data_IF_485711303082
#
_entry.id   IF_485711303082
#
_cell.length_a   1.000
_cell.length_b   1.000
_cell.length_c   1.000
_cell.angle_alpha   90.00
_cell.angle_beta   90.00
_cell.angle_gamma   90.00
#
_symmetry.space_group_name_H-M   'P 1'
#
loop_
_entity.id
_entity.type
_entity.pdbx_description
1 polymer ?
#
# COMPACT_ATOMS: atom_id res chain seq x y z
N UNK A 1 16.27 -9.12 26.58
CA UNK A 1 16.80 -10.60 26.11
C UNK A 1 16.41 -10.63 24.18
N UNK A 2 16.67 -10.45 23.08
CA UNK A 2 16.66 -9.54 22.13
C UNK A 2 15.45 -10.83 21.33
N UNK A 3 14.61 -10.18 20.93
CA UNK A 3 13.19 -11.01 20.06
C UNK A 3 14.29 -11.00 18.53
N UNK A 4 14.39 -12.45 18.37
CA UNK A 4 15.27 -13.13 17.19
C UNK A 4 14.29 -12.65 16.38
N UNK A 5 14.64 -12.11 15.44
CA UNK A 5 13.76 -12.46 13.61
C UNK A 5 14.09 -13.40 13.37
N UNK A 6 13.37 -14.98 13.41
CA UNK A 6 14.20 -15.61 12.57
C UNK A 6 13.53 -15.57 10.98
N UNK A 7 14.15 -14.87 10.26
CA UNK A 7 14.08 -15.37 8.80
C UNK A 7 14.57 -16.43 8.58
N UNK A 8 13.64 -17.83 8.88
CA UNK A 8 13.68 -18.67 7.70
C UNK A 8 14.35 -18.86 6.78
N UNK A 9 15.95 -18.99 6.42
CA UNK A 9 16.37 -18.71 4.98
C UNK A 9 16.45 -20.66 4.69
N UNK A 10 15.58 -20.28 3.23
CA UNK A 10 15.28 -21.80 3.21
C UNK A 10 16.62 -22.60 2.18
N UNK A 11 17.20 -23.45 2.50
CA UNK A 11 18.48 -24.14 2.06
C UNK A 11 18.67 -24.35 0.88
N UNK A 12 18.08 -24.08 -0.01
CA UNK A 12 18.16 -24.43 -1.81
C UNK A 12 19.28 -24.19 -2.30
N UNK A 13 20.18 -24.54 -3.11
CA UNK A 13 21.32 -24.65 -3.51
C UNK A 13 21.18 -23.46 -5.08
N UNK A 14 20.09 -22.35 -5.11
CA UNK A 14 19.92 -21.45 -6.31
C UNK A 14 20.82 -20.49 -6.16
N UNK A 15 21.32 -20.20 -5.05
CA UNK A 15 21.82 -18.60 -4.46
C UNK A 15 20.83 -17.81 -4.86
N UNK A 16 19.44 -18.03 -4.08
CA UNK A 16 18.22 -17.04 -4.23
C UNK A 16 17.72 -16.56 -2.61
N UNK A 17 17.87 -15.62 -1.83
CA UNK A 17 17.48 -15.30 -0.60
C UNK A 17 16.48 -15.41 -0.71
N UNK A 18 15.67 -16.10 0.06
CA UNK A 18 14.12 -16.11 0.34
C UNK A 18 13.58 -15.73 1.76
N UNK A 19 12.87 -14.20 1.47
CA UNK A 19 12.65 -13.94 2.81
C UNK A 19 11.19 -14.11 2.87
N UNK A 20 10.54 -15.03 4.41
CA UNK A 20 9.50 -14.93 4.58
C UNK A 20 8.92 -14.01 5.44
N UNK A 21 8.05 -13.54 4.95
CA UNK A 21 7.01 -12.29 5.65
C UNK A 21 5.55 -13.18 6.70
N UNK A 22 5.48 -12.61 7.48
CA UNK A 22 4.31 -13.04 8.25
C UNK A 22 3.22 -12.06 8.12
N UNK A 23 2.25 -12.42 7.57
CA UNK A 23 1.25 -11.95 7.43
C UNK A 23 -0.46 -12.38 8.20
N UNK A 24 -1.39 -11.50 8.23
CA UNK A 24 -2.74 -11.79 8.97
C UNK A 24 -3.24 -12.52 7.49
N UNK A 25 -3.99 -13.63 8.17
CA UNK A 25 -5.07 -14.26 6.86
C UNK A 25 -6.21 -13.20 7.07
N UNK A 26 -6.69 -13.04 5.68
CA UNK A 26 -8.03 -12.20 5.54
C UNK A 26 -8.95 -13.26 5.49
N UNK A 27 -10.68 -12.96 5.83
CA UNK A 27 -11.59 -13.38 5.38
C UNK A 27 -11.49 -13.39 4.37
N UNK A 28 -11.40 -14.12 3.01
CA UNK A 28 -11.30 -13.87 1.48
C UNK A 28 -11.68 -15.52 1.13
N UNK A 29 -13.10 -15.23 0.61
CA UNK A 29 -12.73 -16.76 -0.41
C UNK A 29 -12.25 -16.33 -2.11
N UNK A 30 -11.15 -17.17 -2.31
CA UNK A 30 -10.75 -16.62 -3.38
C UNK A 30 -10.54 -17.53 -4.54
N UNK A 31 -11.91 -17.60 -4.50
CA UNK A 31 -12.88 -18.39 -5.65
C UNK A 31 -14.16 -17.44 -5.98
N UNK A 32 -13.99 -17.49 -7.25
CA UNK A 32 -14.70 -17.09 -7.88
C UNK A 32 -16.18 -17.42 -8.28
N UNK A 33 -17.63 -16.47 -7.17
CA UNK A 33 -18.70 -16.49 -7.04
C UNK A 33 -19.34 -18.11 -8.14
N UNK A 34 -19.58 -17.25 -9.43
CA UNK A 34 -20.14 -18.65 -10.53
C UNK A 34 -19.13 -19.74 -10.59
N UNK A 35 -17.75 -19.86 -10.15
CA UNK A 35 -17.11 -21.04 -10.14
C UNK A 35 -17.83 -21.61 -8.83
N UNK A 36 -17.74 -21.00 -7.51
CA UNK A 36 -18.54 -21.97 -6.65
C UNK A 36 -19.96 -22.25 -6.71
N UNK A 37 -21.15 -21.52 -7.10
CA UNK A 37 -22.19 -21.72 -7.61
C UNK A 37 -22.13 -22.84 -8.39
N UNK A 38 -21.39 -22.96 -9.50
CA UNK A 38 -21.76 -24.33 -10.20
C UNK A 38 -21.01 -25.18 -9.61
N UNK A 39 -20.09 -25.21 -9.28
CA UNK A 39 -19.29 -26.15 -8.32
C UNK A 39 -20.40 -26.91 -7.29
N UNK A 40 -21.02 -26.48 -6.48
CA UNK A 40 -22.27 -26.79 -5.48
C UNK A 40 -23.37 -27.10 -6.12
N UNK A 41 -23.66 -26.30 -7.38
CA UNK A 41 -25.00 -26.91 -7.86
C UNK A 41 -24.46 -28.58 -8.60
N UNK A 42 -23.21 -29.03 -9.18
CA UNK A 42 -23.22 -30.16 -9.21
C UNK A 42 -22.79 -31.02 -8.60
N UNK A 43 -22.78 -30.66 -7.26
CA UNK A 43 -22.69 -31.54 -5.82
C UNK A 43 -24.36 -31.93 -6.27
N UNK A 44 -25.35 -31.53 -6.51
CA UNK A 44 -26.82 -31.70 -6.11
C UNK A 44 -27.07 -32.42 -7.37
N UNK A 45 -27.50 -34.03 -6.70
CA UNK A 45 -27.96 -35.30 -7.89
C UNK A 45 -29.10 -34.90 -8.45
N UNK A 46 -30.60 -34.38 -8.01
CA UNK A 46 -31.34 -34.22 -8.43
C UNK A 46 -31.57 -32.75 -9.27
N UNK A 47 -31.84 -32.86 -10.71
CA UNK A 47 -31.71 -31.61 -11.62
C UNK A 47 -33.16 -30.68 -11.10
N UNK A 48 -33.76 -31.36 -10.66
CA UNK A 48 -35.38 -30.31 -9.41
C UNK A 48 -34.68 -29.29 -8.75
N UNK A 49 -34.00 -30.02 -7.86
CA UNK A 49 -33.14 -29.40 -6.57
C UNK A 49 -31.96 -28.34 -7.17
N UNK A 50 -31.29 -29.27 -8.49
CA UNK A 50 -30.04 -27.94 -8.39
C UNK A 50 -31.07 -26.81 -9.30
N UNK A 51 -31.69 -26.79 -10.30
CA UNK A 51 -32.71 -25.50 -11.11
C UNK A 51 -32.86 -24.57 -9.54
N UNK A 52 -34.02 -24.99 -8.34
CA UNK A 52 -34.03 -24.65 -7.56
C UNK A 52 -32.89 -23.84 -6.70
N UNK A 53 -31.91 -24.88 -6.36
CA UNK A 53 -30.58 -24.25 -5.97
C UNK A 53 -30.13 -22.83 -6.82
N UNK A 54 -29.83 -22.92 -7.81
CA UNK A 54 -29.51 -21.81 -8.82
C UNK A 54 -30.47 -20.82 -8.55
N UNK A 55 -31.63 -20.62 -8.28
CA UNK A 55 -32.73 -19.77 -8.01
C UNK A 55 -32.81 -19.27 -7.00
N UNK A 56 -32.31 -19.74 -6.08
CA UNK A 56 -32.03 -19.49 -4.43
C UNK A 56 -30.87 -18.88 -4.83
N UNK A 57 -29.77 -18.97 -5.39
CA UNK A 57 -28.77 -18.04 -5.25
C UNK A 57 -28.95 -16.92 -6.16
N UNK A 58 -29.58 -16.76 -7.24
CA UNK A 58 -29.87 -15.67 -7.82
C UNK A 58 -30.95 -14.40 -7.02
N UNK A 59 -31.69 -15.24 -6.10
CA UNK A 59 -32.82 -14.24 -5.59
C UNK A 59 -31.82 -13.91 -4.10
N UNK A 60 -31.09 -14.46 -3.57
CA UNK A 60 -29.85 -14.19 -2.14
C UNK A 60 -29.00 -12.72 -3.25
N UNK A 61 -28.38 -13.21 -4.17
CA UNK A 61 -27.49 -11.75 -5.20
C UNK A 61 -28.27 -10.66 -5.06
N UNK A 62 -30.00 -11.09 -5.53
CA UNK A 62 -30.41 -9.83 -5.87
C UNK A 62 -31.16 -9.06 -4.76
N UNK A 63 -31.12 -9.83 -3.22
CA UNK A 63 -31.39 -9.09 -2.22
C UNK A 63 -30.35 -8.35 -1.70
N UNK A 64 -29.04 -9.22 -1.88
CA UNK A 64 -28.05 -8.49 -1.25
C UNK A 64 -27.07 -7.04 -2.05
N UNK A 65 -27.63 -7.25 -3.35
CA UNK A 65 -27.45 -6.18 -4.43
C UNK A 65 -28.76 -4.73 -3.85
N UNK A 66 -29.91 -5.10 -4.11
CA UNK A 66 -30.74 -4.29 -3.40
C UNK A 66 -30.12 -3.27 -2.03
N UNK A 67 -30.13 -4.24 -1.18
CA UNK A 67 -29.21 -3.57 -0.25
C UNK A 67 -28.64 -2.60 -0.05
N UNK A 68 -27.38 -3.27 -0.82
CA UNK A 68 -26.55 -2.12 -1.00
C UNK A 68 -26.69 -1.00 -1.84
N UNK A 69 -27.38 -1.03 -2.62
CA UNK A 69 -27.96 -0.26 -3.39
C UNK A 69 -28.38 0.82 -2.52
N UNK A 70 -29.03 1.33 -2.12
CA UNK A 70 -29.91 2.16 -1.11
C UNK A 70 -28.08 2.87 -0.68
N UNK A 71 -27.38 2.40 0.79
CA UNK A 71 -26.43 2.83 0.98
C UNK A 71 -25.60 3.47 -0.02
N UNK A 72 -25.26 2.80 -1.51
CA UNK A 72 -24.39 3.16 -2.13
C UNK A 72 -24.97 4.63 -2.81
N UNK A 73 -26.06 4.47 -2.91
CA UNK A 73 -26.93 6.12 -3.42
C UNK A 73 -26.45 6.87 -2.33
N UNK A 74 -26.61 7.26 -0.82
CA UNK A 74 -26.60 7.89 -0.26
C UNK A 74 -25.11 8.58 -0.36
N UNK A 75 -24.02 7.08 -0.17
CA UNK A 75 -22.88 7.81 0.11
C UNK A 75 -22.73 8.54 -0.81
N UNK A 76 -22.98 8.46 -2.27
CA UNK A 76 -22.65 8.87 -3.25
C UNK A 76 -23.76 10.38 -3.82
N UNK A 77 -24.27 10.36 -2.98
CA UNK A 77 -25.12 11.86 -2.97
C UNK A 77 -23.95 12.41 -2.54
N UNK A 78 -23.83 12.23 -0.87
CA UNK A 78 -23.24 12.63 0.62
C UNK A 78 -21.34 13.00 -0.49
N UNK A 79 -20.73 12.13 -1.10
CA UNK A 79 -19.77 12.37 -1.87
C UNK A 79 -19.67 13.33 -2.55
N UNK A 80 -20.27 13.42 -3.49
CA UNK A 80 -21.13 14.24 -4.46
C UNK A 80 -20.81 15.72 -4.08
N UNK A 81 -21.19 16.45 -2.59
CA UNK A 81 -20.70 17.37 -2.15
C UNK A 81 -18.98 17.87 -2.04
N UNK A 82 -18.57 16.84 -1.72
CA UNK A 82 -17.18 16.75 -1.54
C UNK A 82 -16.36 16.11 -2.80
N UNK A 83 -16.71 15.95 -4.06
CA UNK A 83 -15.59 15.42 -5.36
C UNK A 83 -14.62 16.96 -5.31
N UNK A 84 -13.44 16.68 -5.70
CA UNK A 84 -12.65 17.02 -5.76
C UNK A 84 -12.85 18.35 -7.07
N UNK A 85 -13.72 17.89 -7.92
CA UNK A 85 -13.81 18.72 -9.04
C UNK A 85 -15.03 19.74 -8.87
N UNK A 86 -16.20 19.05 -8.44
CA UNK A 86 -17.70 19.63 -8.87
C UNK A 86 -18.31 19.94 -7.12
N UNK A 87 -17.37 19.25 -6.41
CA UNK A 87 -17.91 19.81 -5.07
C UNK A 87 -18.19 20.98 -4.87
N UNK A 88 -17.01 21.83 -4.75
CA UNK A 88 -17.35 23.50 -4.28
C UNK A 88 -18.31 24.10 -5.27
N UNK A 89 -18.21 23.91 -6.26
CA UNK A 89 -20.07 24.97 -7.01
C UNK A 89 -21.09 24.52 -6.31
N UNK A 90 -21.21 22.82 -6.26
CA UNK A 90 -22.14 22.90 -5.59
C UNK A 90 -22.10 22.46 -4.00
N UNK A 91 -21.30 23.09 -3.35
CA UNK A 91 -21.58 23.80 -1.88
C UNK A 91 -22.00 25.18 -2.10
N UNK A 92 -21.54 25.35 -2.68
CA UNK A 92 -22.33 26.96 -3.44
C UNK A 92 -23.43 27.39 -3.39
N UNK A 93 -23.48 26.31 -4.25
CA UNK A 93 -25.20 25.93 -5.19
C UNK A 93 -26.33 25.99 -3.79
N UNK A 94 -25.76 25.43 -2.76
CA UNK A 94 -26.91 24.96 -1.85
C UNK A 94 -26.57 25.87 -0.56
N UNK A 95 -26.05 26.83 -0.64
CA UNK A 95 -26.04 28.14 0.24
C UNK A 95 -25.55 27.25 1.69
N UNK A 96 -25.62 26.63 2.29
CA UNK A 96 -24.78 25.68 3.75
C UNK A 96 -23.98 26.30 4.30
N UNK A 97 -24.35 26.41 5.45
CA UNK A 97 -23.40 26.78 6.90
C UNK A 97 -22.25 26.58 6.81
N UNK A 98 -21.01 26.67 7.16
CA UNK A 98 -19.69 26.11 7.72
C UNK A 98 -20.15 24.69 8.37
N UNK A 99 -21.01 24.86 9.44
CA UNK A 99 -21.57 23.66 10.25
C UNK A 99 -22.11 22.97 9.75
N UNK A 100 -22.90 22.80 9.39
CA UNK A 100 -23.76 22.48 8.38
C UNK A 100 -23.09 21.16 7.04
N UNK A 101 -21.59 21.91 6.54
CA UNK A 101 -20.94 21.33 5.48
C UNK A 101 -19.87 20.18 6.49
N UNK A 102 -19.54 20.61 8.05
CA UNK A 102 -18.67 19.68 8.68
C UNK A 102 -19.24 18.53 9.16
N UNK A 103 -21.34 19.08 9.26
CA UNK A 103 -21.59 17.68 9.85
C UNK A 103 -21.69 16.80 8.80
N UNK A 104 -22.19 17.24 7.40
CA UNK A 104 -21.88 16.59 6.13
C UNK A 104 -20.84 15.56 5.65
N UNK A 105 -19.60 16.20 5.78
CA UNK A 105 -18.13 16.04 6.04
C UNK A 105 -18.15 14.56 6.79
N UNK A 106 -18.79 15.17 8.13
CA UNK A 106 -18.13 13.72 8.88
C UNK A 106 -19.52 12.76 8.69
N UNK A 107 -20.50 12.89 8.22
CA UNK A 107 -21.35 12.02 7.92
C UNK A 107 -20.93 11.19 6.99
N UNK A 108 -20.58 11.37 5.90
CA UNK A 108 -19.58 10.93 4.80
C UNK A 108 -18.54 10.21 5.01
N UNK A 109 -17.64 10.70 5.95
CA UNK A 109 -16.62 9.64 6.45
C UNK A 109 -17.18 8.58 7.46
N UNK A 110 -18.33 8.62 8.06
CA UNK A 110 -18.91 7.50 9.11
C UNK A 110 -19.34 6.43 7.86
N UNK A 111 -20.23 7.21 6.89
CA UNK A 111 -20.77 5.89 6.11
C UNK A 111 -19.64 5.19 5.33
N UNK A 112 -18.43 5.97 4.71
CA UNK A 112 -17.26 5.62 4.12
C UNK A 112 -17.00 5.10 4.56
N UNK A 113 -16.60 4.66 6.12
CA UNK A 113 -15.77 3.43 6.97
C UNK A 113 -17.10 2.37 7.07
N UNK A 114 -17.83 2.83 7.18
CA UNK A 114 -19.01 2.10 7.41
C UNK A 114 -18.81 0.85 6.25
N UNK A 115 -18.96 1.21 5.18
CA UNK A 115 -18.65 0.49 4.11
C UNK A 115 -17.44 -0.20 3.79
N UNK A 116 -16.06 0.41 4.20
CA UNK A 116 -14.89 -0.36 4.16
C UNK A 116 -14.48 -1.61 5.01
N UNK A 117 -15.60 -1.69 6.32
CA UNK A 117 -15.64 -2.28 7.46
C UNK A 117 -16.35 -3.77 6.87
N UNK A 118 -17.63 -3.29 6.39
CA UNK A 118 -18.44 -4.10 5.90
C UNK A 118 -18.05 -5.05 4.39
N UNK A 119 -17.43 -4.49 3.73
CA UNK A 119 -16.56 -5.11 2.75
C UNK A 119 -14.88 -5.35 3.11
N UNK A 120 -14.98 -6.44 4.17
CA UNK A 120 -13.92 -6.37 4.92
C UNK A 120 -12.40 -5.89 4.81
N UNK A 121 -12.76 -4.27 4.26
CA UNK A 121 -11.05 -3.44 4.30
C UNK A 121 -10.91 -3.31 5.67
N UNK A 122 -9.54 -3.13 5.77
CA UNK A 122 -8.71 -3.16 7.03
C UNK A 122 -8.11 -1.69 6.52
N UNK A 123 -7.91 -0.93 7.90
CA UNK A 123 -6.72 0.02 8.14
C UNK A 123 -5.34 -0.18 7.57
N UNK A 124 -4.44 0.15 6.82
CA UNK A 124 -3.05 0.11 6.65
C UNK A 124 -2.88 0.21 8.05
N UNK A 125 -1.51 -0.51 8.70
CA UNK A 125 -0.65 -0.61 9.89
C UNK A 125 0.65 0.15 9.31
N UNK A 126 1.02 0.58 10.85
CA UNK A 126 2.79 1.07 10.80
C UNK A 126 3.14 -0.14 10.51
N UNK A 127 3.09 -1.28 11.28
CA UNK A 127 3.62 -2.66 10.64
C UNK A 127 3.93 -2.81 9.45
N UNK A 128 2.95 -3.11 8.56
CA UNK A 128 2.35 -2.80 6.95
C UNK A 128 2.98 -2.20 6.66
N UNK A 129 3.00 -1.01 6.87
CA UNK A 129 3.72 0.40 6.43
C UNK A 129 5.38 -0.15 6.65
N UNK A 130 6.23 -0.17 7.48
CA UNK A 130 7.43 -0.34 7.50
C UNK A 130 7.92 -1.62 7.02
N UNK A 131 7.29 -2.35 7.26
CA UNK A 131 7.58 -4.05 6.06
C UNK A 131 7.33 -3.53 4.68
N UNK A 132 6.35 -3.15 3.85
CA UNK A 132 6.23 -2.16 2.68
C UNK A 132 7.95 -0.83 2.86
N UNK A 133 7.85 -0.11 3.16
CA UNK A 133 8.99 0.60 3.00
C UNK A 133 10.38 -0.28 3.41
N UNK A 134 10.40 -0.93 3.90
CA UNK A 134 12.03 -2.06 4.05
C UNK A 134 12.59 -2.58 3.18
N UNK A 135 12.06 -2.81 1.90
CA UNK A 135 12.31 -3.19 0.65
C UNK A 135 12.42 -2.58 -0.76
N UNK A 136 13.14 -2.63 -1.77
CA UNK A 136 12.84 -2.37 -3.00
C UNK A 136 12.60 -3.69 -4.00
N UNK A 137 11.11 -3.37 -4.70
CA UNK A 137 10.91 -4.27 -5.70
C UNK A 137 11.20 -4.25 -6.93
N UNK A 138 10.73 -3.44 -7.69
CA UNK A 138 10.81 -3.31 -9.03
C UNK A 138 10.78 -1.54 -9.56
N UNK A 139 10.53 -0.28 -8.48
CA UNK A 139 10.61 0.90 -8.50
C UNK A 139 11.75 1.59 -7.41
N UNK A 140 12.62 2.31 -8.20
CA UNK A 140 13.32 2.98 -6.94
C UNK A 140 12.98 4.54 -6.84
N UNK A 141 11.79 4.94 -6.76
CA UNK A 141 12.05 6.00 -6.45
C UNK A 141 11.79 6.38 -5.53
N UNK A 142 12.72 7.39 -4.60
CA UNK A 142 12.62 7.91 -3.39
C UNK A 142 11.06 8.94 -3.32
N UNK A 143 10.39 8.30 -3.36
CA UNK A 143 8.73 9.47 -3.40
C UNK A 143 8.05 10.03 -1.45
N UNK A 144 8.53 11.03 -1.45
CA UNK A 144 8.38 11.29 -0.07
C UNK A 144 6.65 12.15 -0.21
N UNK A 145 6.06 11.91 0.51
CA UNK A 145 4.39 12.68 0.83
C UNK A 145 5.32 14.16 1.11
N UNK A 146 4.38 15.09 0.21
CA UNK A 146 4.14 16.42 0.49
C UNK A 146 3.41 16.70 1.34
N UNK A 147 3.57 16.72 2.69
CA UNK A 147 2.52 16.72 3.68
C UNK A 147 1.81 18.48 4.07
N UNK A 148 2.25 19.42 3.12
CA UNK A 148 2.38 20.64 3.07
C UNK A 148 1.21 21.04 2.33
N UNK A 149 0.96 19.78 1.28
CA UNK A 149 -0.06 19.91 0.72
C UNK A 149 -1.32 18.95 0.89
N UNK A 150 -1.34 19.05 2.06
CA UNK A 150 -2.33 17.91 2.61
C UNK A 150 -3.03 18.55 4.00
N UNK A 151 -4.51 18.73 3.89
CA UNK A 151 -5.35 18.75 5.27
C UNK A 151 -5.10 17.87 6.53
N UNK A 152 -5.25 18.37 7.59
CA UNK A 152 -4.65 17.52 8.77
C UNK A 152 -5.91 17.60 9.64
N UNK A 153 -7.02 18.61 9.18
CA UNK A 153 -8.02 18.71 10.44
C UNK A 153 -9.15 17.92 10.47
N UNK A 154 -9.29 17.65 9.13
CA UNK A 154 -10.60 16.44 9.07
C UNK A 154 -10.27 15.47 9.87
N UNK A 155 -9.18 14.12 9.24
CA UNK A 155 -9.22 12.76 9.94
C UNK A 155 -8.80 13.06 11.80
N UNK A 156 -8.06 14.09 11.70
CA UNK A 156 -7.94 14.45 13.70
C UNK A 156 -8.95 14.68 14.11
N UNK A 157 -10.22 15.45 13.37
CA UNK A 157 -11.26 15.81 14.03
C UNK A 157 -12.50 14.73 14.05
N UNK A 158 -12.52 13.82 12.99
CA UNK A 158 -12.65 12.39 12.60
C UNK A 158 -12.65 11.37 13.72
N UNK A 159 -10.74 11.06 14.05
CA UNK A 159 -10.43 9.81 14.77
C UNK A 159 -10.28 10.42 16.45
N UNK A 160 -10.67 11.38 16.51
CA UNK A 160 -10.73 12.42 17.87
C UNK A 160 -12.40 11.66 18.48
N UNK A 161 -13.16 12.04 17.56
CA UNK A 161 -14.59 11.60 17.81
C UNK A 161 -14.95 10.16 17.59
N UNK A 162 -14.18 9.19 16.73
CA UNK A 162 -13.92 7.55 16.42
C UNK A 162 -12.67 7.54 16.92
N UNK A 163 -12.32 7.03 18.12
CA UNK A 163 -11.03 6.58 18.49
C UNK A 163 -10.52 5.03 17.78
N UNK A 164 -10.06 4.62 17.07
CA UNK A 164 -9.56 3.55 16.63
C UNK A 164 -8.36 3.16 16.89
N UNK A 165 -8.03 1.47 16.75
CA UNK A 165 -6.86 1.12 17.28
C UNK A 165 -5.67 0.97 16.20
N UNK A 166 -4.36 0.91 16.62
CA UNK A 166 -3.36 0.55 15.37
C UNK A 166 -3.53 2.08 14.23
N UNK A 167 -4.15 3.27 14.20
CA UNK A 167 -3.53 3.64 13.61
C UNK A 167 -2.61 4.54 13.60
N UNK A 168 -1.85 4.39 11.93
CA UNK A 168 -0.81 4.74 11.48
C UNK A 168 -0.38 6.10 12.07
N UNK A 169 0.83 6.35 12.49
CA UNK A 169 1.55 8.42 13.03
C UNK A 169 0.86 9.47 11.58
N UNK A 170 1.08 8.71 10.24
CA UNK A 170 0.16 10.06 9.26
C UNK A 170 -1.57 9.64 8.81
N UNK A 171 -2.16 8.99 10.04
CA UNK A 171 -3.67 9.13 9.90
C UNK A 171 -4.62 10.41 9.78
N UNK A 172 -3.66 11.48 10.31
CA UNK A 172 -3.74 12.79 10.51
C UNK A 172 -4.26 13.39 9.15
N UNK A 173 -3.15 13.05 8.40
CA UNK A 173 -3.33 13.39 6.96
C UNK A 173 -3.86 13.07 5.52
N UNK A 174 -3.66 11.23 5.61
CA UNK A 174 -4.63 10.54 4.90
C UNK A 174 -4.57 8.77 5.49
N UNK A 175 -5.20 8.56 4.94
CA UNK A 175 -6.03 6.84 5.31
C UNK A 175 -5.88 6.09 4.08
N UNK A 176 -4.96 5.08 4.81
CA UNK A 176 -5.22 3.68 3.46
C UNK A 176 -6.10 2.43 4.17
N UNK A 177 -7.01 2.16 3.53
CA UNK A 177 -7.23 0.90 3.16
C UNK A 177 -7.01 -0.01 2.23
N UNK A 178 -6.89 -1.45 2.98
CA UNK A 178 -6.22 -2.50 2.00
C UNK A 178 -7.17 -3.63 2.36
N UNK A 179 -7.40 -4.22 1.10
CA UNK A 179 -8.01 -5.46 1.40
C UNK A 179 -7.43 -6.49 0.66
N UNK A 180 -7.13 -7.94 0.44
CA UNK A 180 -6.92 -9.29 -0.32
C UNK A 180 -5.05 -9.43 -0.04
N UNK A 181 -4.69 -10.06 -0.03
CA UNK A 181 -3.02 -10.92 -0.45
C UNK A 181 -3.06 -11.34 -1.51
N UNK A 182 -2.23 -10.96 -2.45
CA UNK A 182 -2.06 -11.76 -3.77
C UNK A 182 -0.35 -11.87 -3.75
N UNK A 183 0.07 -12.40 -5.10
CA UNK A 183 1.26 -12.67 -5.01
C UNK A 183 2.15 -11.93 -6.31
N UNK A 184 2.65 -11.01 -6.34
CA UNK A 184 3.30 -10.84 -8.14
C UNK A 184 4.55 -11.72 -8.16
N UNK A 185 4.53 -12.14 -9.52
CA UNK A 185 5.78 -12.81 -9.58
C UNK A 185 6.11 -11.98 -11.00
N UNK A 186 7.34 -11.95 -11.45
CA UNK A 186 7.88 -11.49 -12.24
C UNK A 186 9.14 -12.20 -12.64
N UNK A 187 9.78 -12.92 -13.98
CA UNK A 187 10.46 -13.59 -14.57
C UNK A 187 10.77 -13.18 -15.86
N UNK A 188 12.35 -12.52 -15.39
CA UNK A 188 12.75 -11.34 -16.29
C UNK A 188 14.24 -11.35 -16.71
N UNK A 189 15.39 -11.12 -17.32
CA UNK A 189 16.84 -11.05 -17.23
C UNK A 189 17.13 -9.37 -16.50
N UNK A 190 16.01 -8.95 -15.86
CA UNK A 190 16.30 -7.61 -15.47
C UNK A 190 17.83 -6.74 -15.15
N UNK A 191 18.81 -6.80 -16.41
CA UNK A 191 19.83 -6.32 -16.57
C UNK A 191 19.69 -5.13 -16.26
N UNK A 192 19.26 -4.08 -16.32
CA UNK A 192 19.23 -2.74 -15.79
C UNK A 192 19.04 -2.38 -14.35
N UNK A 193 18.47 -2.98 -13.72
CA UNK A 193 17.85 -3.40 -12.60
C UNK A 193 19.03 -3.63 -11.44
N UNK A 194 19.60 -5.17 -12.25
CA UNK A 194 20.85 -5.68 -11.52
C UNK A 194 22.40 -5.21 -11.70
N UNK A 195 22.48 -4.00 -12.36
CA UNK A 195 23.72 -2.63 -12.77
C UNK A 195 23.30 -1.53 -11.92
N UNK A 196 21.90 -1.43 -11.57
CA UNK A 196 21.90 -0.48 -10.68
C UNK A 196 21.96 -0.75 -8.97
N UNK A 197 21.99 -2.47 -8.87
CA UNK A 197 22.39 -2.76 -7.20
C UNK A 197 23.58 -3.09 -7.06
N UNK A 198 24.29 -3.09 -8.29
CA UNK A 198 26.06 -3.50 -8.43
C UNK A 198 26.42 -1.97 -7.81
N UNK A 199 26.32 -1.34 -8.96
CA UNK A 199 26.44 0.54 -8.98
C UNK A 199 26.62 0.84 -7.31
N UNK A 200 24.83 0.47 -6.46
CA UNK A 200 24.09 1.06 -4.93
C UNK A 200 25.32 0.42 -4.39
N UNK A 201 25.68 -0.94 -4.35
CA UNK A 201 26.64 -1.70 -3.41
C UNK A 201 28.07 -1.23 -3.57
N UNK A 202 28.19 -0.76 -4.74
CA UNK A 202 29.76 -0.28 -4.82
C UNK A 202 29.76 1.22 -4.08
N UNK A 203 29.24 2.18 -4.71
CA UNK A 203 28.87 3.24 -3.92
C UNK A 203 28.88 3.36 -2.34
N UNK A 204 27.68 2.13 -2.05
CA UNK A 204 27.76 1.89 -0.32
C UNK A 204 29.08 1.98 0.23
N UNK A 205 29.53 0.99 -0.63
CA UNK A 205 31.39 0.61 0.07
C UNK A 205 32.27 2.04 -0.21
N UNK A 206 32.68 2.72 -1.09
CA UNK A 206 33.09 3.47 -1.01
C UNK A 206 32.75 4.89 -0.32
N UNK A 207 31.28 4.78 -0.22
CA UNK A 207 31.08 5.95 1.08
C UNK A 207 31.44 5.70 2.65
N UNK A 208 31.53 4.12 2.71
CA UNK A 208 32.16 3.94 4.14
C UNK A 208 33.55 3.46 4.07
N UNK A 209 34.37 3.35 3.45
CA UNK A 209 35.78 3.66 3.28
C UNK A 209 35.73 4.79 3.28
N UNK A 210 35.11 5.82 2.72
CA UNK A 210 35.84 7.41 2.69
C UNK A 210 35.02 7.93 4.18
N UNK A 211 34.82 7.38 4.96
CA UNK A 211 33.67 8.03 6.17
C UNK A 211 32.99 8.76 6.10
N UNK A 212 32.73 9.56 4.83
CA UNK A 212 31.68 10.51 4.16
C UNK A 212 29.86 10.15 4.82
N UNK A 213 29.55 9.19 5.06
CA UNK A 213 28.34 8.11 5.85
C UNK A 213 28.35 9.49 7.44
N UNK A 214 29.30 9.53 7.63
CA UNK A 214 28.99 10.14 8.79
C UNK A 214 28.31 11.51 8.97
N UNK A 215 28.63 12.59 7.06
CA UNK A 215 27.85 13.81 7.10
C UNK A 215 26.80 13.56 7.15
N UNK A 216 25.91 12.36 6.00
CA UNK A 216 24.93 12.25 5.51
C UNK A 216 24.17 11.67 6.79
N UNK A 217 24.46 10.97 7.75
CA UNK A 217 24.09 10.33 9.01
C UNK A 217 22.70 11.30 9.51
N UNK A 218 21.58 11.73 9.23
CA UNK A 218 20.37 12.31 9.95
C UNK A 218 19.95 11.11 10.65
N UNK A 219 20.35 11.29 11.94
CA UNK A 219 19.69 10.32 13.03
C UNK A 219 18.28 9.86 12.80
N UNK A 220 17.97 8.55 12.34
CA UNK A 220 17.05 7.90 12.72
C UNK A 220 16.60 7.59 13.85
N UNK A 221 15.82 8.62 14.40
CA UNK A 221 15.07 8.22 15.73
C UNK A 221 14.50 7.12 16.00
N UNK A 222 15.22 6.01 16.50
CA UNK A 222 14.83 4.87 17.19
C UNK A 222 14.03 5.26 18.33
N UNK A 223 12.62 4.86 17.81
CA UNK A 223 11.74 5.25 19.12
C UNK A 223 11.61 3.48 20.31
N UNK A 224 11.63 4.31 20.99
CA UNK A 224 12.08 3.27 22.19
C UNK A 224 10.58 2.25 22.14
N UNK A 225 10.68 1.01 22.05
CA UNK A 225 9.65 0.05 21.91
C UNK A 225 9.11 -0.19 23.35
N UNK A 226 8.08 0.87 23.94
CA UNK A 226 7.53 0.09 25.22
C UNK A 226 7.05 -0.49 25.18
N UNK A 227 7.71 -1.56 26.52
CA UNK A 227 7.27 -2.70 27.11
C UNK A 227 6.15 -2.45 27.58
N UNK A 228 5.09 -3.43 26.47
CA UNK A 228 3.77 -4.13 27.16
C UNK A 228 4.16 -5.19 28.38
N UNK A 229 3.97 -4.97 29.42
CA UNK A 229 3.90 -5.90 30.59
C UNK A 229 3.29 -7.15 30.15
N UNK A 230 3.72 -8.17 30.46
CA UNK A 230 3.00 -9.95 30.49
C UNK A 230 2.28 -9.62 31.17
N UNK A 231 1.15 -9.72 31.25
CA UNK A 231 0.02 -10.79 32.50
C UNK A 231 -0.07 -11.97 31.53
N UNK A 232 0.52 -12.80 32.44
CA UNK A 232 0.14 -14.58 32.22
C UNK A 232 -0.90 -14.44 32.69
N UNK A 233 -2.22 -14.61 31.35
CA UNK A 233 -3.57 -15.54 31.93
C UNK A 233 -3.41 -16.39 30.46
N UNK A 234 -3.67 -17.57 31.00
CA UNK A 234 -3.81 -18.52 29.93
C UNK A 234 -5.25 -18.83 29.54
N UNK A 235 -5.42 -18.08 28.17
CA UNK A 235 -6.52 -18.59 27.34
C UNK A 235 -6.56 -19.36 26.41
N UNK A 236 -6.70 -20.76 26.30
CA UNK A 236 -6.04 -21.58 25.15
C UNK A 236 -7.93 -21.25 24.08
N UNK A 237 -7.51 -20.34 23.59
CA UNK A 237 -8.72 -20.93 22.14
C UNK A 237 -7.98 -19.88 21.11
N UNK A 238 -7.42 -20.88 19.74
CA UNK A 238 -7.80 -20.87 18.63
C UNK A 238 -6.23 -19.53 17.58
N UNK A 239 -4.96 -20.30 17.94
CA UNK A 239 -4.13 -20.09 16.86
C UNK A 239 -4.80 -19.86 15.84
N UNK A 240 -5.28 -18.52 15.29
CA UNK A 240 -5.54 -18.44 13.62
C UNK A 240 -4.46 -18.84 12.67
N UNK A 241 -4.55 -19.45 12.12
CA UNK A 241 -3.28 -20.11 11.44
C UNK A 241 -2.68 -19.00 10.45
N UNK A 242 -1.57 -18.40 10.69
CA UNK A 242 -0.42 -17.44 10.20
C UNK A 242 -0.35 -17.66 8.93
N UNK A 243 -0.43 -16.71 7.91
CA UNK A 243 -0.12 -16.76 6.75
C UNK A 243 1.13 -16.60 6.35
N UNK A 244 1.90 -17.63 5.80
CA UNK A 244 3.49 -17.04 5.28
C UNK A 244 3.56 -16.74 3.85
N UNK A 245 4.10 -15.85 3.77
CA UNK A 245 4.75 -15.24 1.77
C UNK A 245 5.95 -14.96 1.76
N UNK A 246 6.36 -15.94 0.58
CA UNK A 246 7.72 -15.60 0.47
C UNK A 246 8.19 -14.47 -0.35
N UNK A 247 9.11 -13.69 -0.32
CA UNK A 247 9.40 -12.45 -1.10
C UNK A 247 11.10 -12.74 -1.58
N UNK A 248 10.95 -12.42 -2.84
CA UNK A 248 12.50 -13.10 -3.73
C UNK A 248 13.06 -11.64 -4.33
N UNK A 249 13.89 -11.44 -3.46
CA UNK A 249 14.42 -9.71 -3.88
C UNK A 249 15.55 -9.84 -4.44
N UNK A 250 15.86 -8.93 -5.57
CA UNK A 250 16.74 -8.81 -6.75
C UNK A 250 17.58 -8.59 -5.43
N UNK A 251 17.75 -7.35 -4.46
CA UNK A 251 19.04 -6.81 -3.49
C UNK A 251 19.58 -7.93 -2.72
N UNK A 252 19.32 -8.84 -2.38
CA UNK A 252 19.38 -9.80 -2.09
C UNK A 252 20.14 -11.40 -2.17
N UNK A 253 20.03 -11.24 -3.64
CA UNK A 253 20.70 -12.09 -4.58
C UNK A 253 22.74 -11.96 -4.52
N UNK A 254 22.74 -13.19 -4.55
CA UNK A 254 24.44 -13.08 -5.10
C UNK A 254 24.45 -12.77 -6.46
N UNK A 255 25.45 -11.80 -7.01
CA UNK A 255 25.55 -11.60 -8.19
C UNK A 255 26.42 -11.49 -8.69
N UNK A 256 26.76 -13.04 -9.82
CA UNK A 256 27.49 -13.45 -10.30
C UNK A 256 27.48 -12.95 -11.65
N UNK A 257 28.88 -13.15 -12.41
CA UNK A 257 28.77 -12.43 -13.87
C UNK A 257 27.60 -13.35 -14.39
N UNK A 258 27.84 -15.09 -13.92
CA UNK A 258 26.47 -15.79 -14.48
C UNK A 258 25.66 -15.38 -14.47
N UNK A 259 24.48 -14.99 -13.22
CA UNK A 259 23.71 -14.54 -12.92
C UNK A 259 23.13 -13.47 -13.78
N UNK A 260 24.01 -12.64 -13.79
CA UNK A 260 23.49 -11.11 -14.17
C UNK A 260 22.97 -11.69 -15.62
N UNK A 261 23.50 -11.95 -16.09
CA UNK A 261 23.15 -12.48 -17.87
C UNK A 261 21.81 -13.78 -17.55
N UNK A 262 21.38 -14.24 -17.08
CA UNK A 262 20.18 -15.30 -16.53
C UNK A 262 18.86 -14.60 -16.33
N UNK A 263 17.80 -15.64 -16.36
CA UNK A 263 16.80 -14.73 -16.22
C UNK A 263 16.35 -14.79 -15.04
N UNK A 264 15.71 -14.37 -14.02
CA UNK A 264 15.00 -14.59 -12.93
C UNK A 264 14.00 -14.22 -12.39
N UNK A 265 13.55 -14.89 -11.31
CA UNK A 265 12.41 -14.54 -11.08
C UNK A 265 12.06 -14.02 -9.24
N UNK A 266 11.55 -12.77 -9.50
CA UNK A 266 10.86 -11.87 -8.58
C UNK A 266 10.01 -12.14 -7.77
N UNK A 267 9.79 -12.01 -6.27
CA UNK A 267 8.34 -12.10 -6.10
C UNK A 267 8.15 -11.34 -4.70
N UNK A 268 7.31 -10.33 -4.87
CA UNK A 268 6.84 -9.67 -3.64
C UNK A 268 4.82 -10.15 -3.63
N UNK A 269 4.66 -9.95 -2.26
CA UNK A 269 2.96 -10.00 -1.78
C UNK A 269 2.45 -8.79 -2.63
N UNK A 270 1.22 -8.64 -2.91
CA UNK A 270 0.62 -7.80 -3.36
C UNK A 270 -0.61 -7.57 -2.56
N UNK A 271 -0.91 -5.97 -2.05
CA UNK A 271 -2.47 -5.76 -2.01
C UNK A 271 -3.10 -6.12 -2.83
N UNK A 272 -4.33 -6.63 -3.19
CA UNK A 272 -5.33 -6.57 -3.93
C UNK A 272 -5.80 -5.25 -4.05
N UNK A 273 -6.41 -4.67 -3.12
CA UNK A 273 -7.11 -3.82 -3.16
C UNK A 273 -6.87 -2.85 -2.10
N UNK A 274 -6.34 -1.27 -2.54
CA UNK A 274 -6.11 -0.34 -1.75
C UNK A 274 -6.98 0.82 -2.14
N UNK A 275 -7.80 1.50 -0.90
CA UNK A 275 -8.02 2.56 -1.23
C UNK A 275 -7.35 3.73 -0.54
N UNK A 276 -7.54 4.95 -1.09
CA UNK A 276 -7.13 6.24 -0.27
C UNK A 276 -7.32 7.20 -0.54
N UNK A 277 -7.72 7.22 0.86
CA UNK A 277 -8.41 8.81 1.36
C UNK A 277 -7.76 9.73 2.01
N UNK A 278 -8.15 11.30 1.74
CA UNK A 278 -7.24 12.29 1.20
C UNK A 278 -7.64 13.74 1.05
N UNK A 279 -7.58 14.67 1.92
CA UNK A 279 -8.09 16.19 1.52
C UNK A 279 -7.00 16.97 1.62
N UNK A 280 -7.03 17.74 0.23
CA UNK A 280 -6.15 18.61 0.11
C UNK A 280 -6.02 20.08 1.07
N UNK A 281 -4.52 20.41 1.16
CA UNK A 281 -4.73 21.87 1.87
C UNK A 281 -5.76 23.12 1.38
N UNK A 282 -6.40 23.72 1.80
CA UNK A 282 -6.67 24.57 1.67
C UNK A 282 -5.56 26.06 2.15
N UNK A 283 -6.74 27.44 1.56
CA UNK A 283 -6.16 28.71 1.82
C UNK A 283 -6.60 28.82 3.35
N UNK A 284 -6.14 30.13 3.68
CA UNK A 284 -6.68 30.34 5.55
C UNK A 284 -8.17 31.00 4.90
N UNK A 285 -8.50 32.12 3.75
CA UNK A 285 -9.46 32.58 3.39
C UNK A 285 -10.74 31.48 2.47
N UNK A 286 -10.13 30.23 1.93
CA UNK A 286 -10.85 29.00 1.23
C UNK A 286 -10.30 27.86 1.20
N UNK A 287 -10.85 27.14 2.29
CA UNK A 287 -10.68 25.91 2.96
C UNK A 287 -10.99 24.87 1.12
N UNK A 288 -10.31 23.88 1.02
CA UNK A 288 -10.46 23.05 0.15
C UNK A 288 -11.28 21.88 0.93
N UNK A 289 -12.21 21.47 0.44
CA UNK A 289 -13.06 20.72 0.97
C UNK A 289 -13.29 19.40 0.02
N UNK A 290 -12.78 18.91 -1.30
CA UNK A 290 -12.53 18.09 -2.35
C UNK A 290 -12.11 17.00 -1.17
N UNK A 291 -12.64 15.88 -1.03
CA UNK A 291 -12.00 14.47 -0.21
C UNK A 291 -12.20 13.76 -1.71
N UNK A 292 -10.32 13.10 -1.60
CA UNK A 292 -10.32 12.41 -2.40
C UNK A 292 -9.77 11.08 -1.87
N UNK A 293 -10.78 9.85 -3.22
CA UNK A 293 -11.24 8.52 -2.74
C UNK A 293 -10.60 7.50 -3.94
N UNK A 294 -9.28 7.43 -3.78
CA UNK A 294 -8.53 6.59 -5.18
C UNK A 294 -8.15 5.40 -4.72
N UNK A 295 -8.81 4.36 -6.08
CA UNK A 295 -8.88 3.03 -5.92
C UNK A 295 -8.03 2.35 -6.71
N UNK A 296 -6.55 1.69 -5.89
CA UNK A 296 -5.43 0.62 -6.33
C UNK A 296 -5.65 -0.40 -6.59
N UNK A 297 -5.06 -1.12 -7.30
CA UNK A 297 -5.71 -2.77 -7.73
C UNK A 297 -4.33 -3.62 -8.13
N UNK A 298 -3.80 -4.91 -6.92
CA UNK A 298 -2.49 -5.33 -7.34
C UNK A 298 -1.19 -4.79 -6.79
N UNK A 299 -0.86 -3.68 -5.99
CA UNK A 299 0.12 -2.87 -5.63
C UNK A 299 1.05 -3.83 -4.87
N UNK A 300 2.49 -4.13 -5.47
CA UNK A 300 3.20 -4.73 -4.60
C UNK A 300 3.77 -3.97 -3.67
N UNK A 301 3.65 -4.88 -2.48
CA UNK A 301 3.94 -4.25 -0.80
C UNK A 301 5.17 -3.17 -0.91
N UNK A 302 6.09 -3.88 -1.38
CA UNK A 302 7.52 -2.88 -2.13
C UNK A 302 6.86 -1.33 -1.90
N UNK A 303 6.22 -1.39 -3.17
CA UNK A 303 5.58 -0.54 -4.24
C UNK A 303 4.34 0.67 -3.97
N UNK A 304 4.63 0.18 -2.75
CA UNK A 304 3.40 1.45 -1.90
C UNK A 304 3.51 2.48 -2.05
N UNK A 305 4.66 2.88 -2.22
CA UNK A 305 4.87 4.83 -2.54
C UNK A 305 4.15 4.88 -3.78
N UNK A 306 3.41 4.21 -4.76
CA UNK A 306 3.14 4.42 -5.71
C UNK A 306 1.67 5.26 -5.57
N UNK A 307 0.82 4.50 -4.06
CA UNK A 307 -0.48 5.10 -3.71
C UNK A 307 -0.57 6.28 -2.72
N UNK A 308 0.58 6.34 -2.57
CA UNK A 308 0.95 7.59 -1.51
C UNK A 308 0.43 9.14 -2.31
N UNK A 309 0.14 9.77 -1.63
CA UNK A 309 -0.98 11.10 -2.28
C UNK A 309 0.27 12.41 -2.34
N UNK A 310 -0.04 13.08 -3.40
CA UNK A 310 1.17 14.44 -3.19
C UNK A 310 2.72 14.44 -3.25
N UNK A 311 2.79 13.52 -4.00
CA UNK A 311 4.02 13.01 -3.67
C UNK A 311 5.40 14.30 -4.23
N UNK A 312 6.23 14.40 -3.83
CA UNK A 312 7.17 15.31 -4.09
C UNK A 312 7.89 14.59 -5.73
N UNK A 313 8.63 15.38 -6.31
CA UNK A 313 9.63 15.27 -7.23
C UNK A 313 10.47 14.36 -6.89
N UNK A 314 10.84 12.97 -7.47
CA UNK A 314 11.66 11.93 -6.97
C UNK A 314 13.23 12.62 -7.09
N UNK A 315 13.79 12.36 -6.22
CA UNK A 315 15.26 12.69 -6.21
C UNK A 315 16.00 11.60 -7.25
N UNK A 316 16.76 11.75 -7.65
CA UNK A 316 17.96 11.00 -8.80
C UNK A 316 18.30 9.99 -8.48
N UNK A 317 18.20 8.85 -9.03
CA UNK A 317 18.39 7.60 -8.99
C UNK A 317 20.20 7.50 -8.95
N UNK A 318 21.18 6.87 -8.34
CA UNK A 318 22.29 6.56 -8.60
C UNK A 318 22.85 6.55 -10.10
N UNK A 319 22.11 5.60 -10.93
CA UNK A 319 22.33 5.60 -12.17
C UNK A 319 22.06 6.83 -13.21
N UNK A 320 21.40 7.62 -12.58
CA UNK A 320 20.82 8.71 -12.87
C UNK A 320 22.22 9.75 -12.93
N UNK A 321 22.54 9.82 -11.84
CA UNK A 321 24.04 10.28 -11.61
C UNK A 321 25.07 9.89 -12.20
N UNK A 322 25.39 8.52 -12.35
CA UNK A 322 26.47 8.12 -13.27
C UNK A 322 25.80 8.45 -14.85
N UNK A 323 24.65 8.91 -15.20
CA UNK A 323 24.97 9.14 -16.53
C UNK A 323 24.92 10.63 -16.75
N UNK A 324 24.35 11.22 -15.89
CA UNK A 324 25.32 12.57 -15.70
C UNK A 324 26.22 13.57 -15.90
N UNK A 325 27.50 12.47 -14.98
CA UNK A 325 28.97 12.33 -14.91
C UNK A 325 29.18 11.64 -16.61
N UNK A 326 28.80 11.01 -17.16
CA UNK A 326 29.16 10.79 -18.48
C UNK A 326 28.84 11.69 -19.68
N UNK A 327 27.45 12.41 -19.49
CA UNK A 327 26.82 13.56 -20.40
C UNK A 327 27.90 14.15 -19.89
N UNK A 328 28.15 15.00 -18.48
CA UNK A 328 29.20 16.32 -18.80
C UNK A 328 30.56 16.15 -19.08
N UNK A 329 30.69 14.70 -18.97
CA UNK A 329 32.30 14.50 -19.23
C UNK A 329 32.53 14.62 -20.92
N UNK A 330 31.91 13.82 -21.44
CA UNK A 330 31.34 13.63 -22.67
C UNK A 330 31.57 15.06 -23.73
N UNK A 331 30.15 16.01 -22.46
CA UNK A 331 30.11 17.56 -23.24
C UNK A 331 31.32 18.55 -23.11
N UNK A 332 31.84 18.01 -21.86
CA UNK A 332 33.63 18.73 -21.70
C UNK A 332 34.81 18.07 -22.63
N UNK A 333 34.66 17.15 -23.15
CA UNK A 333 35.72 16.03 -24.30
C UNK A 333 35.00 17.41 -25.51
N UNK A 334 34.14 17.45 -26.25
CA UNK A 334 33.31 18.37 -27.19
C UNK A 334 33.81 19.60 -27.20
N UNK A 335 33.97 20.32 -26.38
CA UNK A 335 33.86 21.62 -25.64
C UNK A 335 35.60 21.96 -26.04
N UNK A 336 36.55 20.84 -25.64
CA UNK A 336 37.91 20.78 -25.56
C UNK A 336 38.69 21.04 -26.97
N UNK A 337 37.66 19.75 -27.82
CA UNK A 337 37.47 19.72 -29.43
C UNK A 337 37.47 20.94 -30.38
N UNK A 338 36.66 21.35 -29.64
CA UNK A 338 36.41 23.00 -30.47
C UNK A 338 36.86 23.87 -30.19
N UNK A 339 38.07 23.93 -29.21
CA UNK A 339 39.02 24.63 -28.93
C UNK A 339 39.73 24.38 -29.63
#
# INVERSE_FOLDING_TARGET
MAAEKQAAMDGRKDGVAREVIRMEREAVIPILKPKLVMRLAYLIEHEADRNEFLKLCKKVEYTIRAWYLLQFEDLMQLYSLFDPVSGKERLQQQNLTPEEIETLEFNFMTYLFQVMEKSNFKLLSDEEFDIAQSGKYLLNLPIKVDESKLDKKLLTKYFKEHPHDNLPEFSNKYIIFRRGIGIDRTTDYFFIEKVDVMISRAWRSLLRVTRIDRLFSKKQHLKPKNGTKKTDEINEDEEDPELFVERIRLEKIELSLKNLMSKMTIQEPTFDRMIVVYRRAGTKTEPDRGIFVKHFKNIPMADMEIVLPEKKNPSLTPMDWVKFLISAVIGLLMTCRSL
#
